data_IF_049914792138
#
_entry.id   IF_049914792138
#
_cell.length_a   1.000
_cell.length_b   1.000
_cell.length_c   1.000
_cell.angle_alpha   90.00
_cell.angle_beta   90.00
_cell.angle_gamma   90.00
#
_symmetry.space_group_name_H-M   'P 1'
#
loop_
_entity.id
_entity.type
_entity.pdbx_description
1 polymer ?
#
# COMPACT_ATOMS: atom_id res chain seq x y z
N UNK A 1 3.10 -31.39 -6.85
CA UNK A 1 3.87 -30.53 -5.64
C UNK A 1 2.99 -30.13 -4.74
N UNK A 2 3.55 -29.97 -3.82
CA UNK A 2 2.83 -28.79 -2.85
C UNK A 2 1.97 -27.87 -3.80
N UNK A 3 0.66 -27.59 -3.14
CA UNK A 3 0.10 -26.53 -4.00
C UNK A 3 0.19 -25.18 -3.67
N UNK A 4 0.42 -24.33 -3.85
CA UNK A 4 0.29 -22.79 -3.74
C UNK A 4 -0.86 -22.06 -4.39
N UNK A 5 -1.34 -20.98 -3.43
CA UNK A 5 -2.32 -20.24 -3.29
C UNK A 5 -1.69 -18.14 -3.51
N UNK A 6 -2.00 -18.18 -4.45
CA UNK A 6 -1.62 -16.36 -5.18
C UNK A 6 -2.82 -15.63 -5.07
N UNK A 7 -2.95 -14.91 -4.20
CA UNK A 7 -4.05 -13.42 -4.57
C UNK A 7 -3.52 -12.29 -4.93
N UNK A 8 -3.94 -11.93 -5.99
CA UNK A 8 -3.61 -10.79 -6.58
C UNK A 8 -4.79 -9.17 -6.70
N UNK A 9 -4.42 -8.41 -6.17
CA UNK A 9 -5.49 -7.27 -6.46
C UNK A 9 -5.59 -7.24 -8.03
N UNK A 10 -6.86 -6.96 -8.57
CA UNK A 10 -6.92 -6.51 -9.87
C UNK A 10 -6.25 -4.81 -10.27
N UNK A 11 -5.87 -4.87 -11.71
CA UNK A 11 -5.07 -3.36 -12.01
C UNK A 11 -6.41 -2.86 -12.97
N UNK A 12 -6.02 -1.23 -12.19
CA UNK A 12 -6.67 -0.08 -12.98
C UNK A 12 -6.07 -0.29 -14.78
N UNK A 13 -4.83 -0.19 -15.20
CA UNK A 13 -4.35 -0.62 -16.77
C UNK A 13 -4.40 -2.40 -16.68
N UNK A 14 -5.40 -1.93 -18.32
CA UNK A 14 -5.90 -3.55 -18.71
C UNK A 14 -5.03 -3.38 -19.99
N UNK A 15 -4.82 -4.65 -20.12
CA UNK A 15 -4.72 -4.63 -22.02
C UNK A 15 -5.68 -5.50 -22.88
N UNK A 16 -5.27 -5.83 -24.03
CA UNK A 16 -6.32 -6.65 -24.90
C UNK A 16 -7.53 -5.98 -25.34
N UNK A 17 -7.91 -6.10 -26.12
CA UNK A 17 -9.63 -6.07 -26.71
C UNK A 17 -10.38 -5.80 -25.89
N UNK A 18 -11.79 -5.54 -26.37
CA UNK A 18 -12.88 -5.03 -25.27
C UNK A 18 -13.39 -6.24 -24.52
N UNK A 19 -13.48 -7.76 -25.83
CA UNK A 19 -13.98 -8.89 -25.67
C UNK A 19 -13.59 -9.31 -24.50
N UNK A 20 -14.18 -11.01 -23.83
CA UNK A 20 -13.75 -11.21 -22.54
C UNK A 20 -12.25 -11.68 -22.83
N UNK A 21 -11.25 -11.22 -22.23
CA UNK A 21 -10.38 -12.11 -21.97
C UNK A 21 -9.80 -12.55 -20.56
N UNK A 22 -9.04 -13.82 -20.33
CA UNK A 22 -8.71 -14.60 -18.86
C UNK A 22 -8.56 -13.16 -18.00
N UNK A 23 -8.68 -13.31 -16.47
CA UNK A 23 -7.92 -11.93 -16.19
C UNK A 23 -6.35 -12.16 -15.82
N UNK A 24 -5.79 -13.45 -15.92
CA UNK A 24 -4.20 -13.27 -16.00
C UNK A 24 -3.25 -12.24 -17.37
N UNK A 25 -4.42 -12.41 -18.23
CA UNK A 25 -4.37 -11.69 -19.06
C UNK A 25 -4.62 -10.23 -19.36
N UNK A 26 -5.80 -10.03 -18.64
CA UNK A 26 -6.45 -8.64 -19.08
C UNK A 26 -6.13 -7.97 -18.12
N UNK A 27 -5.61 -7.82 -16.93
CA UNK A 27 -4.79 -7.55 -15.57
C UNK A 27 -3.19 -7.18 -15.78
N UNK A 28 -3.06 -5.85 -16.22
CA UNK A 28 -1.66 -5.12 -16.59
C UNK A 28 -1.14 -4.67 -15.86
N UNK A 29 -1.22 -5.06 -14.34
CA UNK A 29 -0.68 -4.69 -13.34
C UNK A 29 0.81 -4.85 -12.90
N UNK A 30 2.07 -4.15 -12.52
CA UNK A 30 3.18 -4.41 -11.76
C UNK A 30 3.09 -6.14 -11.25
N UNK A 31 2.59 -6.30 -10.47
CA UNK A 31 2.82 -7.81 -9.65
C UNK A 31 2.01 -8.97 -11.07
N UNK A 32 0.61 -8.44 -11.81
CA UNK A 32 0.31 -9.64 -12.96
C UNK A 32 1.78 -9.14 -14.13
N UNK A 33 2.37 -8.64 -14.36
CA UNK A 33 3.97 -8.51 -14.78
C UNK A 33 5.23 -9.66 -14.67
N UNK A 34 5.19 -9.37 -13.59
CA UNK A 34 6.02 -10.00 -12.77
C UNK A 34 5.41 -11.67 -12.45
N UNK A 35 3.97 -12.33 -11.99
CA UNK A 35 3.67 -13.29 -12.19
C UNK A 35 3.57 -13.88 -13.58
N UNK A 36 3.48 -13.57 -14.86
CA UNK A 36 3.50 -13.94 -15.86
C UNK A 36 4.84 -13.75 -16.47
N UNK A 37 5.34 -12.82 -16.36
CA UNK A 37 7.20 -13.22 -16.54
C UNK A 37 7.62 -14.34 -15.33
N UNK A 38 7.31 -14.98 -14.95
CA UNK A 38 7.17 -15.93 -13.76
C UNK A 38 7.12 -17.29 -14.50
N UNK A 39 5.74 -17.37 -14.76
CA UNK A 39 4.89 -18.04 -15.46
C UNK A 39 5.85 -18.87 -16.59
N UNK A 40 6.11 -17.92 -17.54
CA UNK A 40 6.79 -18.04 -18.71
C UNK A 40 8.31 -18.37 -17.98
N UNK A 41 8.81 -18.29 -17.69
CA UNK A 41 9.94 -18.96 -17.76
C UNK A 41 9.91 -20.14 -16.28
N UNK A 42 8.86 -20.52 -15.87
CA UNK A 42 8.84 -21.62 -15.00
C UNK A 42 7.52 -22.95 -15.37
N UNK A 43 7.46 -22.80 -16.38
CA UNK A 43 6.09 -23.89 -16.83
C UNK A 43 5.29 -24.95 -16.27
N UNK A 44 6.87 -25.83 -15.78
CA UNK A 44 6.70 -26.46 -14.77
C UNK A 44 5.99 -26.67 -13.37
N UNK A 45 6.32 -25.17 -12.94
CA UNK A 45 5.92 -25.01 -11.76
C UNK A 45 4.13 -24.44 -11.85
N UNK A 46 3.81 -24.06 -13.04
CA UNK A 46 2.46 -22.91 -13.29
C UNK A 46 1.41 -24.62 -12.67
N UNK A 47 1.12 -25.44 -12.77
CA UNK A 47 0.29 -26.38 -12.22
C UNK A 47 0.48 -26.52 -10.87
N UNK A 48 1.20 -26.23 -10.26
CA UNK A 48 1.08 -26.03 -8.63
C UNK A 48 0.85 -24.59 -7.89
N UNK A 49 0.52 -23.42 -8.91
CA UNK A 49 0.38 -22.66 -8.47
C UNK A 49 -1.49 -22.14 -8.58
N UNK A 50 -1.90 -22.02 -7.77
CA UNK A 50 -3.56 -21.63 -7.90
C UNK A 50 -3.21 -19.94 -8.03
N UNK A 51 -3.87 -19.24 -8.76
CA UNK A 51 -3.91 -17.49 -8.87
C UNK A 51 -5.40 -17.51 -9.11
N UNK A 52 -5.59 -16.30 -8.16
CA UNK A 52 -6.96 -15.52 -8.06
C UNK A 52 -6.88 -14.06 -8.00
N UNK A 53 -7.48 -13.52 -8.73
CA UNK A 53 -7.73 -11.65 -8.63
C UNK A 53 -8.54 -11.93 -7.99
N UNK A 54 -8.53 -10.35 -6.61
CA UNK A 54 -9.41 -9.74 -5.91
C UNK A 54 -9.80 -8.41 -6.80
N UNK A 55 -11.39 -8.57 -7.24
CA UNK A 55 -11.71 -7.15 -8.06
C UNK A 55 -12.88 -6.75 -7.62
N UNK A 56 -12.89 -5.37 -8.01
CA UNK A 56 -14.05 -4.28 -7.86
C UNK A 56 -15.13 -4.71 -8.48
N UNK A 57 -14.98 -5.16 -9.79
CA UNK A 57 -16.10 -5.98 -10.64
C UNK A 57 -16.53 -7.20 -10.01
N UNK A 58 -15.26 -7.82 -9.93
CA UNK A 58 -15.79 -9.29 -9.70
C UNK A 58 -16.25 -10.05 -8.64
N UNK A 59 -15.74 -9.36 -7.46
CA UNK A 59 -14.85 -9.78 -6.30
C UNK A 59 -14.08 -10.95 -6.86
N UNK A 60 -13.89 -12.01 -6.20
CA UNK A 60 -12.47 -13.02 -5.74
C UNK A 60 -13.04 -14.00 -6.87
N UNK A 61 -11.82 -14.16 -7.77
CA UNK A 61 -12.02 -14.68 -9.43
C UNK A 61 -10.68 -15.71 -9.68
N UNK A 62 -10.96 -16.95 -10.30
CA UNK A 62 -10.09 -17.61 -11.01
C UNK A 62 -9.42 -16.52 -11.67
N UNK A 63 -7.67 -16.76 -12.11
CA UNK A 63 -6.98 -16.17 -12.95
C UNK A 63 -7.43 -16.18 -14.56
N UNK A 64 -7.46 -17.49 -14.44
CA UNK A 64 -8.20 -17.97 -15.90
C UNK A 64 -9.33 -17.52 -16.21
N UNK A 65 -10.66 -17.24 -15.48
CA UNK A 65 -11.71 -16.95 -15.68
C UNK A 65 -11.34 -15.28 -16.80
N UNK A 66 -12.66 -15.65 -18.06
CA UNK A 66 -12.30 -14.77 -18.84
C UNK A 66 -13.17 -13.44 -18.25
N UNK A 67 -12.83 -12.42 -18.28
CA UNK A 67 -13.50 -11.11 -18.02
C UNK A 67 -13.48 -9.73 -18.92
N UNK A 68 -14.69 -8.96 -19.51
CA UNK A 68 -15.10 -7.85 -20.12
C UNK A 68 -13.54 -6.50 -19.73
N UNK A 69 -13.44 -5.80 -20.41
CA UNK A 69 -13.07 -4.62 -20.34
C UNK A 69 -13.85 -4.04 -19.02
N UNK A 70 -13.46 -3.06 -17.98
CA UNK A 70 -13.99 -2.41 -17.28
C UNK A 70 -13.30 -1.34 -16.83
N UNK A 71 -13.67 -0.03 -16.24
CA UNK A 71 -13.09 1.16 -15.12
C UNK A 71 -13.55 0.44 -14.10
N UNK A 72 -13.25 0.26 -12.60
CA UNK A 72 -13.86 0.62 -11.33
C UNK A 72 -12.48 0.15 -10.20
N UNK A 73 -12.41 0.85 -9.80
CA UNK A 73 -11.45 1.01 -8.86
C UNK A 73 -11.94 0.69 -7.03
N UNK A 74 -11.57 -0.06 -6.26
CA UNK A 74 -12.00 -0.24 -4.91
C UNK A 74 -13.79 -0.27 -5.08
N UNK A 75 -14.35 0.54 -4.15
CA UNK A 75 -13.77 1.80 -3.09
C UNK A 75 -13.86 0.62 -1.68
N UNK A 76 -13.45 1.73 -0.20
CA UNK A 76 -13.85 1.06 0.74
C UNK A 76 -15.48 0.55 0.98
N UNK A 77 -15.83 1.70 0.34
CA UNK A 77 -17.80 1.03 0.42
C UNK A 77 -18.28 -0.17 -0.23
N UNK A 78 -17.38 -0.45 -1.48
CA UNK A 78 -17.58 -1.18 -2.56
C UNK A 78 -17.17 -2.77 -1.99
N UNK A 79 -15.61 -2.56 -1.02
CA UNK A 79 -15.13 -3.35 -0.24
C UNK A 79 -15.44 -4.16 0.76
N UNK A 80 -16.72 -3.69 1.24
CA UNK A 80 -17.37 -3.67 2.19
C UNK A 80 -18.73 -4.07 1.77
N UNK A 81 -19.20 -4.72 0.71
CA UNK A 81 -20.17 -4.47 0.11
C UNK A 81 -19.61 -6.25 -0.35
N UNK A 82 -18.43 -6.10 -1.49
CA UNK A 82 -18.40 -7.75 -1.85
C UNK A 82 -17.93 -8.54 -0.94
N UNK A 83 -17.25 -8.14 0.31
CA UNK A 83 -16.89 -8.79 1.40
C UNK A 83 -17.36 -9.88 2.17
N UNK A 84 -18.48 -9.75 2.37
CA UNK A 84 -19.15 -11.36 2.58
C UNK A 84 -19.15 -11.92 1.76
N UNK A 85 -19.25 -12.14 0.13
CA UNK A 85 -19.12 -13.23 -0.64
C UNK A 85 -17.50 -13.50 -1.30
N UNK A 86 -16.88 -12.88 -0.58
CA UNK A 86 -15.26 -12.55 -0.85
C UNK A 86 -14.91 -13.82 0.12
N UNK A 87 -15.29 -13.27 1.45
CA UNK A 87 -15.23 -14.59 2.57
C UNK A 87 -15.55 -15.59 2.75
N UNK A 88 -17.00 -16.42 1.80
CA UNK A 88 -17.58 -17.09 1.05
C UNK A 88 -16.25 -18.02 0.48
N UNK A 89 -16.36 -17.46 -0.95
CA UNK A 89 -15.36 -18.16 -2.07
C UNK A 89 -14.00 -17.98 -1.11
N UNK A 90 -13.16 -17.16 0.07
CA UNK A 90 -11.84 -17.76 0.50
C UNK A 90 -11.98 -18.51 1.46
N UNK A 91 -13.10 -19.27 2.26
CA UNK A 91 -13.26 -20.20 3.08
C UNK A 91 -13.65 -21.81 2.48
N UNK A 92 -14.34 -21.29 0.95
CA UNK A 92 -13.81 -22.38 0.11
C UNK A 92 -12.56 -22.99 -0.42
N UNK A 93 -12.14 -21.80 -0.42
CA UNK A 93 -10.22 -22.15 -1.47
C UNK A 93 -9.63 -22.58 0.01
N UNK A 94 -9.66 -22.25 1.36
CA UNK A 94 -8.95 -22.70 2.23
C UNK A 94 -9.68 -24.32 2.64
N UNK A 95 -10.36 -24.57 2.30
CA UNK A 95 -10.88 -26.51 2.27
C UNK A 95 -9.33 -26.72 1.10
N UNK A 96 -9.03 -26.15 0.48
CA UNK A 96 -8.03 -27.08 -0.24
C UNK A 96 -6.80 -27.17 0.06
N UNK A 97 -5.69 -28.25 -0.28
CA UNK A 97 -5.08 -28.77 0.50
C UNK A 97 -3.23 -27.34 0.49
N UNK A 98 -3.86 -26.35 -0.23
CA UNK A 98 -2.60 -25.38 0.20
C UNK A 98 -1.58 -25.51 1.54
N UNK A 99 -0.25 -25.59 1.06
CA UNK A 99 0.26 -25.30 2.23
C UNK A 99 1.12 -24.06 1.85
N UNK A 100 0.92 -22.93 1.12
CA UNK A 100 1.37 -21.65 1.54
C UNK A 100 0.13 -20.85 0.58
N UNK A 101 0.15 -19.75 1.11
CA UNK A 101 -0.61 -18.39 0.67
C UNK A 101 0.13 -17.31 0.65
N UNK A 102 -0.10 -16.62 -0.77
CA UNK A 102 0.41 -14.68 -0.71
C UNK A 102 -0.51 -13.61 -1.26
N UNK A 103 -0.65 -13.09 -0.34
CA UNK A 103 -1.69 -11.85 -0.75
C UNK A 103 -0.73 -10.90 -1.60
N UNK A 104 -0.56 -10.29 -2.75
CA UNK A 104 -0.66 -9.63 -3.36
C UNK A 104 -1.26 -8.36 -3.11
N UNK A 105 -1.80 -7.65 -2.64
CA UNK A 105 -2.78 -6.47 -1.82
C UNK A 105 -2.36 -5.18 -1.60
N UNK A 106 -3.39 -4.54 -1.58
CA UNK A 106 -3.17 -3.05 -1.35
C UNK A 106 -3.93 -3.22 0.20
N UNK A 107 -3.84 -1.97 1.14
CA UNK A 107 -4.66 -1.56 2.34
C UNK A 107 -5.78 -1.45 1.73
N UNK A 108 -6.48 -1.26 0.50
CA UNK A 108 -7.81 -0.52 0.20
C UNK A 108 -8.39 -1.86 -0.07
N UNK A 109 -7.49 -3.20 -0.75
CA UNK A 109 -7.87 -4.13 -0.89
C UNK A 109 -8.03 -5.23 0.25
N UNK A 110 -7.21 -5.00 0.90
CA UNK A 110 -7.17 -5.78 2.29
C UNK A 110 -8.40 -5.71 2.78
N UNK A 111 -9.14 -4.73 2.82
CA UNK A 111 -10.65 -4.68 3.46
C UNK A 111 -11.71 -5.16 3.02
N UNK A 112 -11.40 -5.48 2.02
CA UNK A 112 -12.52 -6.57 1.18
C UNK A 112 -12.26 -8.05 1.49
N UNK A 113 -11.11 -8.36 2.31
CA UNK A 113 -11.16 -9.89 3.01
C UNK A 113 -10.54 -9.30 4.60
N UNK A 114 -11.24 -8.48 5.53
CA UNK A 114 -11.04 -8.09 6.73
C UNK A 114 -12.33 -9.57 7.26
N UNK A 115 -11.14 -10.14 8.16
CA UNK A 115 -11.95 -10.99 9.18
C UNK A 115 -11.25 -12.66 7.97
N UNK A 116 -10.60 -12.47 7.30
CA UNK A 116 -9.79 -13.80 7.02
C UNK A 116 -9.10 -14.81 7.30
N UNK A 117 -8.51 -14.25 8.42
CA UNK A 117 -7.73 -15.09 9.77
C UNK A 117 -8.98 -15.89 9.86
N UNK A 118 -10.17 -15.76 10.47
CA UNK A 118 -11.29 -16.40 10.91
C UNK A 118 -11.64 -17.87 9.98
N UNK A 119 -11.11 -17.46 8.95
CA UNK A 119 -11.49 -18.62 7.68
C UNK A 119 -10.09 -19.29 6.93
N UNK A 120 -8.90 -18.73 7.50
CA UNK A 120 -7.69 -19.94 7.36
C UNK A 120 -7.61 -20.87 8.05
N UNK A 121 -7.17 -22.17 7.53
CA UNK A 121 -6.75 -23.28 8.32
C UNK A 121 -5.82 -22.89 9.30
N UNK A 122 -5.55 -23.57 10.51
CA UNK A 122 -4.10 -23.20 11.29
C UNK A 122 -3.19 -24.07 10.51
N UNK A 123 -2.05 -23.46 10.62
CA UNK A 123 -0.65 -23.81 9.80
C UNK A 123 -0.10 -23.98 8.62
N UNK A 124 -1.68 -23.04 8.06
CA UNK A 124 -1.12 -22.52 6.18
C UNK A 124 -0.37 -21.02 6.32
N UNK A 125 0.96 -21.30 5.68
CA UNK A 125 1.43 -20.26 5.64
C UNK A 125 1.11 -18.75 4.90
N UNK A 126 1.05 -17.74 5.32
CA UNK A 126 0.06 -16.84 4.80
C UNK A 126 1.24 -15.58 4.94
N UNK A 127 1.91 -15.14 3.57
CA UNK A 127 2.85 -14.14 2.81
C UNK A 127 1.54 -13.12 2.81
N UNK A 128 1.56 -11.82 3.21
CA UNK A 128 1.00 -10.70 3.09
C UNK A 128 2.01 -9.74 2.32
N UNK A 129 2.00 -9.35 1.06
CA UNK A 129 3.42 -8.26 0.63
C UNK A 129 3.10 -7.14 1.27
N UNK A 130 4.19 -5.91 1.49
CA UNK A 130 4.11 -4.83 1.99
C UNK A 130 4.70 -4.01 1.81
N UNK A 131 5.04 -2.74 2.27
CA UNK A 131 6.20 -1.76 1.59
C UNK A 131 5.91 -0.97 0.75
N UNK A 132 6.89 -0.51 -0.10
CA UNK A 132 6.56 0.33 -1.49
C UNK A 132 6.53 -0.42 -2.84
N UNK A 133 6.22 -0.25 -3.61
CA UNK A 133 6.08 -0.72 -5.14
C UNK A 133 7.09 -1.78 -5.36
N UNK A 134 8.08 -1.87 -5.85
CA UNK A 134 9.60 -2.19 -5.71
C UNK A 134 9.77 -3.39 -4.53
N UNK A 135 9.25 -3.12 -3.13
CA UNK A 135 9.45 -3.82 -2.21
C UNK A 135 8.89 -4.90 -2.44
N UNK A 136 7.01 -4.68 -3.05
CA UNK A 136 6.18 -5.59 -3.27
C UNK A 136 6.37 -6.75 -4.45
N UNK A 137 7.39 -6.30 -5.19
CA UNK A 137 7.52 -6.83 -6.53
C UNK A 137 9.01 -7.68 -5.99
N UNK A 138 9.57 -7.15 -5.33
CA UNK A 138 10.78 -8.66 -4.82
C UNK A 138 10.24 -9.35 -4.07
N UNK A 139 9.03 -9.56 -2.94
CA UNK A 139 8.63 -10.27 -2.33
C UNK A 139 8.04 -11.09 -2.98
N UNK A 140 6.94 -10.34 -4.07
CA UNK A 140 6.18 -11.42 -5.40
C UNK A 140 7.52 -12.30 -5.84
N UNK A 141 8.13 -12.49 -6.30
CA UNK A 141 8.96 -12.64 -6.98
C UNK A 141 9.87 -13.66 -6.17
N UNK A 142 10.42 -13.25 -4.88
CA UNK A 142 11.13 -13.89 -3.89
C UNK A 142 9.92 -15.45 -3.69
N UNK A 143 8.71 -15.04 -2.92
CA UNK A 143 7.66 -16.05 -2.97
C UNK A 143 7.33 -16.94 -3.90
N UNK A 144 7.27 -16.74 -5.55
CA UNK A 144 6.94 -17.60 -6.53
C UNK A 144 8.46 -18.18 -6.90
N UNK A 145 9.74 -18.04 -6.47
CA UNK A 145 10.45 -18.84 -6.47
C UNK A 145 10.91 -19.19 -5.28
N UNK A 146 10.31 -20.12 -3.95
CA UNK A 146 10.23 -19.96 -3.31
C UNK A 146 11.74 -19.59 -2.32
N UNK A 147 11.91 -18.73 -2.43
CA UNK A 147 13.24 -18.35 -1.51
C UNK A 147 12.41 -17.71 -0.38
N UNK A 148 13.39 -17.34 0.97
CA UNK A 148 12.96 -17.24 2.09
C UNK A 148 12.27 -15.63 2.26
N UNK A 149 10.92 -15.47 2.67
CA UNK A 149 10.41 -14.16 2.45
C UNK A 149 11.14 -13.54 3.34
N UNK A 150 11.40 -12.54 3.22
CA UNK A 150 11.33 -11.25 4.00
C UNK A 150 10.25 -10.42 3.88
N UNK A 151 9.65 -10.48 5.10
CA UNK A 151 9.12 -9.46 5.57
C UNK A 151 9.32 -8.16 5.16
N UNK A 152 8.76 -6.97 4.99
CA UNK A 152 9.69 -5.74 4.64
C UNK A 152 9.70 -5.13 6.54
N UNK A 153 11.03 -5.35 6.59
CA UNK A 153 11.51 -4.69 8.52
C UNK A 153 11.12 -2.88 8.34
N UNK A 154 10.48 -2.70 7.24
CA UNK A 154 10.02 -1.25 7.71
C UNK A 154 8.23 -1.58 8.29
N UNK A 155 8.47 -2.19 9.47
CA UNK A 155 8.46 -1.34 10.44
C UNK A 155 8.83 0.49 10.25
N UNK A 156 8.08 1.20 9.95
CA UNK A 156 8.29 2.36 9.05
C UNK A 156 9.02 2.92 10.79
N UNK A 157 9.84 3.07 11.05
CA UNK A 157 10.20 3.97 12.30
C UNK A 157 10.34 5.84 12.32
N UNK A 158 10.14 5.88 13.24
CA UNK A 158 10.06 7.57 13.44
C UNK A 158 11.44 8.25 12.57
N UNK A 159 10.87 9.34 11.91
CA UNK A 159 12.36 9.98 11.50
C UNK A 159 12.37 10.84 12.45
N UNK A 160 13.74 10.51 13.41
CA UNK A 160 14.29 12.16 13.82
C UNK A 160 15.09 12.71 13.51
N UNK A 161 15.05 14.16 13.92
CA UNK A 161 15.76 14.98 13.78
C UNK A 161 17.38 14.72 14.14
N UNK A 162 18.34 15.45 12.63
CA UNK A 162 19.81 15.31 13.48
C UNK A 162 19.90 16.38 14.59
N UNK A 163 20.79 16.22 15.83
CA UNK A 163 21.17 16.73 16.75
C UNK A 163 21.51 18.51 16.78
N UNK A 164 21.72 18.86 15.59
CA UNK A 164 22.55 20.04 14.90
C UNK A 164 21.64 19.95 13.32
N UNK A 165 20.05 20.46 13.61
CA UNK A 165 19.78 20.51 12.42
C UNK A 165 20.26 21.83 11.44
N UNK A 166 20.21 21.78 10.41
CA UNK A 166 20.80 22.66 9.48
C UNK A 166 20.36 24.16 9.48
N UNK A 167 18.44 24.25 10.35
CA UNK A 167 18.01 25.48 10.35
C UNK A 167 17.54 26.22 9.09
N UNK A 168 18.30 25.04 7.76
CA UNK A 168 17.42 25.74 6.27
C UNK A 168 17.71 24.41 5.55
N UNK A 169 16.19 24.77 4.52
CA UNK A 169 15.79 23.78 3.93
C UNK A 169 15.06 24.20 2.71
N UNK A 170 14.91 23.46 1.36
CA UNK A 170 14.75 24.12 0.20
C UNK A 170 13.64 23.20 -0.23
N UNK A 171 12.38 23.84 -1.04
CA UNK A 171 11.14 22.81 -1.63
C UNK A 171 10.65 23.45 -2.30
N UNK A 172 10.06 22.62 -3.53
CA UNK A 172 9.30 23.62 -4.40
C UNK A 172 9.59 24.70 -5.31
N UNK A 173 10.99 25.00 -5.27
CA UNK A 173 11.76 26.15 -5.08
C UNK A 173 12.16 27.55 -4.16
N UNK A 174 11.12 27.02 -3.13
CA UNK A 174 11.40 28.07 -1.94
C UNK A 174 12.31 27.53 -0.91
N UNK A 175 13.43 28.84 -0.14
CA UNK A 175 14.26 28.29 0.19
C UNK A 175 13.89 29.03 1.85
N UNK A 176 13.71 28.31 3.31
CA UNK A 176 13.19 28.64 4.31
C UNK A 176 14.70 28.24 5.23
N UNK A 177 14.95 29.96 5.89
CA UNK A 177 15.76 29.49 7.44
C UNK A 177 14.57 29.82 8.47
N UNK A 178 14.97 28.25 9.35
CA UNK A 178 13.93 28.38 10.40
C UNK A 178 14.52 27.50 11.44
N UNK A 179 14.56 28.29 12.68
CA UNK A 179 14.88 26.88 13.90
C UNK A 179 13.25 26.18 13.78
N UNK A 180 13.59 25.01 14.30
CA UNK A 180 12.62 24.12 15.17
C UNK A 180 11.43 24.93 15.90
N UNK A 181 11.66 26.35 16.75
CA UNK A 181 11.20 26.43 18.09
C UNK A 181 9.93 27.49 16.47
N UNK A 182 10.85 28.10 15.88
CA UNK A 182 10.12 29.09 14.81
C UNK A 182 9.07 28.32 13.80
N UNK A 183 9.26 27.45 13.28
CA UNK A 183 8.08 26.04 12.94
C UNK A 183 7.36 25.97 13.85
N UNK A 184 7.33 25.52 14.75
CA UNK A 184 6.25 25.35 16.05
C UNK A 184 5.13 26.31 16.07
N UNK A 185 5.84 27.16 16.06
CA UNK A 185 4.86 28.57 16.82
C UNK A 185 4.11 28.91 15.05
N UNK A 186 4.37 28.91 13.64
CA UNK A 186 3.81 28.81 12.70
C UNK A 186 2.85 27.72 12.80
N UNK A 187 2.63 26.89 13.40
CA UNK A 187 1.99 25.37 13.42
C UNK A 187 0.93 25.94 14.85
N UNK A 188 1.26 26.42 15.73
CA UNK A 188 0.82 27.08 16.88
C UNK A 188 -0.32 28.24 16.22
N UNK A 189 0.43 29.06 15.82
CA UNK A 189 -0.73 29.80 14.72
C UNK A 189 -1.30 29.60 14.05
N UNK A 190 -1.06 28.54 13.39
CA UNK A 190 -2.23 28.25 12.02
C UNK A 190 -3.16 27.29 12.79
N UNK A 191 -2.90 26.53 13.76
CA UNK A 191 -4.02 25.76 14.29
C UNK A 191 -4.61 26.77 15.60
N UNK A 192 -4.46 27.71 15.90
CA UNK A 192 -5.19 28.75 16.93
C UNK A 192 -6.22 29.38 15.80
N UNK A 193 -5.92 29.50 14.27
CA UNK A 193 -6.77 30.41 13.64
C UNK A 193 -7.00 29.07 12.70
N UNK A 194 -7.07 28.16 13.02
CA UNK A 194 -8.27 27.33 12.42
C UNK A 194 -8.21 26.79 10.85
N UNK A 195 -7.01 26.73 10.61
CA UNK A 195 -6.71 26.15 9.03
C UNK A 195 -6.69 24.98 9.27
N UNK A 196 -7.76 24.99 8.00
CA UNK A 196 -8.36 23.15 7.98
C UNK A 196 -7.78 22.39 7.14
N UNK A 197 -7.68 21.07 7.94
CA UNK A 197 -6.34 19.99 6.68
C UNK A 197 -5.44 19.32 8.06
N UNK A 198 -5.05 20.37 8.99
CA UNK A 198 -4.03 19.74 9.65
C UNK A 198 -4.25 18.33 10.17
N UNK A 199 -5.36 17.80 10.19
CA UNK A 199 -6.26 16.09 10.62
C UNK A 199 -5.14 15.69 9.39
N UNK A 200 -5.29 15.63 7.95
CA UNK A 200 -5.03 15.12 6.35
C UNK A 200 -4.05 14.30 6.58
N UNK A 201 -3.48 13.32 7.41
CA UNK A 201 -2.96 12.32 7.22
C UNK A 201 -3.07 10.82 7.65
N UNK A 202 -1.99 10.35 7.00
CA UNK A 202 -2.55 8.16 6.91
C UNK A 202 -1.76 7.79 7.52
N UNK A 203 -0.50 7.99 7.51
CA UNK A 203 1.06 7.27 7.43
C UNK A 203 2.17 7.32 8.80
N UNK A 204 2.08 9.19 8.57
CA UNK A 204 3.12 9.89 9.18
C UNK A 204 2.44 11.41 9.57
N UNK A 205 3.26 11.60 11.04
CA UNK A 205 2.38 13.05 11.40
C UNK A 205 3.50 13.64 11.86
N UNK A 206 3.35 15.26 12.76
CA UNK A 206 4.31 15.39 13.41
C UNK A 206 3.43 15.82 15.50
N UNK A 207 4.38 15.59 16.50
CA UNK A 207 3.43 16.33 17.56
C UNK A 207 3.71 17.83 17.37
N UNK A 208 2.60 18.52 17.80
CA UNK A 208 2.77 20.11 18.32
C UNK A 208 2.07 19.86 19.27
N UNK A 209 2.54 20.63 20.45
CA UNK A 209 2.29 20.61 21.84
C UNK A 209 0.39 19.01 22.15
N UNK A 210 1.41 17.99 21.69
CA UNK A 210 0.61 17.00 21.61
C UNK A 210 -0.23 16.55 20.59
N UNK A 211 -0.60 17.77 19.81
CA UNK A 211 -1.74 17.91 18.27
C UNK A 211 -0.74 16.90 17.40
N UNK A 212 -1.41 16.04 16.97
CA UNK A 212 -1.20 15.34 15.74
C UNK A 212 -0.80 16.15 14.45
N UNK A 213 -0.41 16.70 13.69
CA UNK A 213 -0.61 17.26 12.56
C UNK A 213 0.36 16.67 11.41
N UNK A 214 -0.40 17.03 9.87
CA UNK A 214 -0.35 16.69 8.85
C UNK A 214 1.43 17.24 8.15
N UNK A 215 2.66 16.58 7.89
CA UNK A 215 3.57 16.96 7.67
C UNK A 215 3.52 18.05 6.48
N UNK A 216 2.57 17.91 5.50
CA UNK A 216 2.16 18.45 4.37
C UNK A 216 1.96 19.63 4.72
N UNK A 217 0.48 19.60 5.71
CA UNK A 217 -0.16 21.22 6.07
C UNK A 217 0.74 21.91 6.67
N UNK A 218 1.66 21.66 7.66
CA UNK A 218 2.71 22.10 8.10
C UNK A 218 3.63 22.95 7.15
N UNK A 219 3.86 22.52 6.42
CA UNK A 219 4.89 22.45 4.88
C UNK A 219 4.23 23.37 4.16
N UNK A 220 2.96 23.57 4.04
CA UNK A 220 2.17 24.82 3.11
C UNK A 220 1.81 26.11 4.19
N UNK A 221 2.11 26.30 5.66
CA UNK A 221 2.07 26.96 6.67
C UNK A 221 3.31 28.10 6.88
N UNK A 222 4.70 27.14 6.40
CA UNK A 222 5.53 27.56 6.30
C UNK A 222 5.91 28.24 4.72
N UNK A 223 5.71 27.78 3.92
CA UNK A 223 6.24 28.36 3.13
C UNK A 223 5.01 29.21 1.75
N UNK A 224 3.58 29.01 2.59
CA UNK A 224 2.54 29.32 1.48
C UNK A 224 2.56 28.97 0.32
N UNK A 225 2.57 27.46 0.32
CA UNK A 225 2.15 27.05 -0.99
C UNK A 225 1.28 25.81 -0.66
N UNK A 226 0.67 25.56 -2.15
CA UNK A 226 -0.77 24.19 -1.65
C UNK A 226 -0.08 23.22 -1.54
N UNK A 227 -0.16 22.60 -1.09
CA UNK A 227 -0.04 21.23 -0.82
C UNK A 227 0.57 19.84 -1.67
N UNK A 228 -0.51 20.08 -2.93
CA UNK A 228 -0.34 20.01 -4.34
C UNK A 228 1.01 20.00 -4.82
N UNK A 229 1.63 20.86 -4.87
CA UNK A 229 3.01 21.39 -5.10
C UNK A 229 4.18 20.74 -4.62
N UNK A 230 3.90 19.54 -3.66
CA UNK A 230 5.18 18.88 -3.38
C UNK A 230 4.70 17.73 -2.96
N UNK A 231 5.79 16.57 -2.47
CA UNK A 231 5.27 14.97 -2.40
C UNK A 231 4.92 14.72 -0.65
N UNK A 232 4.75 13.93 0.20
CA UNK A 232 4.56 13.44 1.09
C UNK A 232 6.51 13.76 1.23
N UNK A 233 6.92 13.32 0.85
CA UNK A 233 8.52 12.55 0.81
C UNK A 233 9.08 13.92 1.15
N UNK A 234 9.00 14.73 -0.10
CA UNK A 234 9.70 15.79 0.46
C UNK A 234 9.46 16.44 1.32
N UNK A 235 7.94 16.83 2.00
CA UNK A 235 7.82 17.40 3.30
C UNK A 235 8.89 16.78 4.28
N UNK A 236 8.47 15.38 4.19
CA UNK A 236 9.09 15.30 6.01
C UNK A 236 10.85 15.24 6.00
N UNK A 237 11.23 15.34 4.57
CA UNK A 237 13.09 15.83 4.73
C UNK A 237 12.99 17.37 4.58
N UNK A 238 12.57 18.10 4.68
CA UNK A 238 12.40 19.57 4.56
C UNK A 238 12.09 19.79 6.14
N UNK A 239 10.76 19.73 6.75
CA UNK A 239 10.83 19.35 8.16
C UNK A 239 12.15 18.57 8.83
N UNK A 240 12.36 17.63 8.18
CA UNK A 240 13.47 17.12 9.15
C UNK A 240 14.74 17.72 9.53
N UNK A 241 14.97 18.88 8.39
CA UNK A 241 16.33 19.35 8.08
C UNK A 241 15.96 21.20 9.26
N UNK A 242 14.84 21.64 9.29
CA UNK A 242 14.32 22.21 10.08
C UNK A 242 14.51 21.89 11.71
N UNK A 243 14.99 20.32 11.68
CA UNK A 243 14.61 19.77 13.26
C UNK A 243 13.47 19.29 13.82
N UNK A 244 12.14 19.39 12.78
CA UNK A 244 11.61 18.68 13.06
C UNK A 244 11.28 17.01 13.48
N UNK A 245 11.09 16.45 14.35
CA UNK A 245 10.36 14.64 14.24
C UNK A 245 9.27 14.20 13.45
N UNK A 246 9.49 13.67 13.02
CA UNK A 246 7.96 12.80 12.00
C UNK A 246 7.85 11.31 12.66
N UNK A 247 6.77 11.52 13.58
CA UNK A 247 6.10 10.53 14.05
C UNK A 247 5.27 9.59 12.77
N UNK A 248 5.44 7.68 13.19
CA UNK A 248 4.68 6.85 12.28
C UNK A 248 3.55 6.85 13.22
N UNK A 249 2.03 6.62 12.53
CA UNK A 249 0.90 6.44 12.93
C UNK A 249 1.01 4.87 12.84
N UNK A 250 0.64 4.37 14.49
CA UNK A 250 0.63 2.93 14.73
C UNK A 250 -0.06 2.28 14.23
N UNK A 251 0.33 1.15 13.35
CA UNK A 251 -0.60 -0.28 12.64
C UNK A 251 -1.21 -0.17 14.15
N UNK A 252 -2.64 -0.59 13.77
CA UNK A 252 -3.65 -1.00 14.62
C UNK A 252 -3.42 -2.58 14.32
#
# INVERSE_FOLDING_TARGET
>A
MPLRLLILKCSARKRGPHEPIAALERYDGPLWRVLRAWLRNNPSLAPDLDVYALSAAFGLIPAGQLIQWYDQTMSPERASELRPRILAILGELMQRPYVAACFGLSRRYLRAIEGWDAVVQPGLEITVTDGALGVKLGQLGAWLDGRPWQASTSRRKPIRAPTKPRGRAKIAGVEVAMRREEVLDRARAALTAGVGGADRFRDWYILVDGQRVAPKWLVSQIIGLPTIRFSAGQARMFLRQLGLDIEVVPEL
#
